data_IF_806703445421
#
_entry.id   IF_806703445421
#
_cell.length_a   1.000
_cell.length_b   1.000
_cell.length_c   1.000
_cell.angle_alpha   90.00
_cell.angle_beta   90.00
_cell.angle_gamma   90.00
#
_symmetry.space_group_name_H-M   'P 1'
#
loop_
_entity.id
_entity.type
_entity.pdbx_description
1 polymer ?
#
# COMPACT_ATOMS: atom_id res chain seq x y z
N UNK A 1 3.64 59.41 -18.00
CA UNK A 1 4.18 58.75 -16.62
C UNK A 1 4.08 57.23 -17.20
N UNK A 2 5.21 56.57 -16.57
CA UNK A 2 5.15 55.61 -16.40
C UNK A 2 6.76 54.48 -17.07
N UNK A 3 7.52 54.95 -16.24
CA UNK A 3 9.24 54.52 -16.27
C UNK A 3 9.94 53.68 -14.74
N UNK A 4 8.75 53.51 -13.74
CA UNK A 4 9.22 53.07 -12.39
C UNK A 4 9.30 51.84 -11.92
N UNK A 5 8.84 50.74 -12.93
CA UNK A 5 8.45 49.42 -12.53
C UNK A 5 9.69 48.60 -12.64
N UNK A 6 10.68 48.71 -13.68
CA UNK A 6 11.51 47.90 -13.74
C UNK A 6 13.03 47.53 -12.98
N UNK A 7 13.15 49.08 -12.38
CA UNK A 7 14.45 49.32 -10.96
C UNK A 7 14.23 48.16 -10.10
N UNK A 8 12.98 48.58 -9.61
CA UNK A 8 12.65 47.82 -7.91
C UNK A 8 12.41 46.89 -7.91
N UNK A 9 12.37 45.67 -9.11
CA UNK A 9 12.26 44.40 -9.19
C UNK A 9 13.60 43.94 -9.21
N UNK A 10 14.78 44.41 -10.20
CA UNK A 10 15.93 44.25 -10.07
C UNK A 10 16.63 44.68 -8.68
N UNK A 11 16.25 45.44 -8.23
CA UNK A 11 16.67 45.84 -6.48
C UNK A 11 16.45 44.64 -5.44
N UNK A 12 15.43 44.52 -5.98
CA UNK A 12 15.07 42.97 -4.60
C UNK A 12 15.91 41.85 -4.98
N UNK A 13 15.50 41.73 -6.53
CA UNK A 13 16.41 40.53 -6.70
C UNK A 13 18.17 40.35 -6.24
N UNK A 14 18.69 41.44 -6.57
CA UNK A 14 20.20 41.83 -6.49
C UNK A 14 20.19 42.03 -4.86
N UNK A 15 19.26 42.12 -3.68
CA UNK A 15 19.14 42.38 -2.52
C UNK A 15 19.32 40.62 -2.02
N UNK A 16 18.09 40.09 -2.42
CA UNK A 16 18.08 38.85 -2.21
C UNK A 16 19.29 38.13 -2.32
N UNK A 17 19.94 38.14 -3.38
CA UNK A 17 21.04 37.24 -4.03
C UNK A 17 22.34 38.09 -2.49
N UNK A 18 22.06 39.14 -2.51
CA UNK A 18 23.33 39.14 -1.18
C UNK A 18 23.13 38.70 -0.46
N UNK A 19 21.84 38.88 0.26
CA UNK A 19 21.83 38.41 1.21
C UNK A 19 21.95 36.64 1.45
N UNK A 20 21.82 36.11 0.30
CA UNK A 20 21.73 34.77 0.32
C UNK A 20 23.43 34.43 0.34
N UNK A 21 24.06 35.42 -0.39
CA UNK A 21 25.49 35.07 -0.33
C UNK A 21 26.12 35.38 0.63
N UNK A 22 26.04 36.34 1.57
CA UNK A 22 26.38 36.87 3.30
C UNK A 22 25.93 35.37 4.05
N UNK A 23 24.94 35.06 3.55
CA UNK A 23 24.57 33.56 4.78
C UNK A 23 25.32 32.25 4.08
N UNK A 24 25.71 32.29 3.40
CA UNK A 24 26.75 31.77 2.54
C UNK A 24 27.84 31.80 2.84
N UNK A 25 28.31 32.64 3.10
CA UNK A 25 30.06 32.94 3.62
C UNK A 25 29.70 33.08 5.02
N UNK A 26 28.88 33.64 5.55
CA UNK A 26 28.62 33.49 6.89
C UNK A 26 28.97 31.68 7.75
N UNK A 27 28.33 30.79 6.73
CA UNK A 27 28.46 29.27 6.37
C UNK A 27 29.18 28.92 6.54
N UNK A 28 30.56 29.22 5.17
CA UNK A 28 31.35 29.00 4.86
C UNK A 28 32.51 29.35 6.10
N UNK A 29 32.45 30.72 6.47
CA UNK A 29 33.64 30.84 7.64
C UNK A 29 33.41 30.42 8.85
N UNK A 30 32.39 29.25 9.12
CA UNK A 30 32.68 28.57 10.51
C UNK A 30 31.88 29.24 11.80
N UNK A 31 30.34 30.00 11.65
CA UNK A 31 30.24 30.46 12.44
C UNK A 31 29.34 29.25 13.50
N UNK A 32 29.78 29.25 14.31
CA UNK A 32 28.88 27.76 14.95
C UNK A 32 27.89 28.70 15.28
N UNK A 33 26.79 27.83 14.97
CA UNK A 33 25.27 28.31 14.81
C UNK A 33 24.85 28.00 16.45
N UNK A 34 24.91 28.32 17.41
CA UNK A 34 24.43 27.92 18.78
C UNK A 34 22.91 28.54 18.67
N UNK A 35 22.06 27.41 19.39
CA UNK A 35 20.96 27.54 19.64
C UNK A 35 19.98 28.19 20.37
N UNK A 36 19.18 29.04 20.59
CA UNK A 36 18.57 30.07 21.22
C UNK A 36 18.07 29.12 22.44
N UNK A 37 18.74 29.92 23.64
CA UNK A 37 18.19 29.56 24.50
C UNK A 37 17.17 28.58 25.24
N UNK A 38 16.39 29.18 24.90
CA UNK A 38 14.87 28.40 24.62
C UNK A 38 15.06 27.03 24.26
N UNK A 39 15.52 26.78 23.18
CA UNK A 39 15.52 25.07 23.18
C UNK A 39 16.43 24.32 24.14
N UNK A 40 17.49 25.04 24.91
CA UNK A 40 18.40 24.22 25.92
C UNK A 40 17.80 23.90 27.34
N UNK A 41 16.92 24.73 27.42
CA UNK A 41 16.23 24.30 28.47
C UNK A 41 14.86 23.24 28.63
N UNK A 42 14.62 23.07 27.88
CA UNK A 42 13.63 21.80 26.84
C UNK A 42 13.88 20.59 27.62
N UNK A 43 15.20 20.13 28.56
CA UNK A 43 15.09 18.61 28.98
C UNK A 43 14.85 17.16 28.23
N UNK A 44 15.14 17.96 27.06
CA UNK A 44 15.03 16.69 25.85
C UNK A 44 16.57 16.33 25.51
N UNK A 45 16.44 14.77 25.37
CA UNK A 45 18.13 14.22 25.41
C UNK A 45 18.39 14.21 23.92
N UNK A 46 18.71 15.52 23.41
CA UNK A 46 18.80 14.94 21.96
C UNK A 46 20.47 13.98 20.87
N UNK A 47 20.71 12.95 21.26
CA UNK A 47 21.34 12.87 20.40
C UNK A 47 21.19 12.63 18.59
N UNK A 48 22.18 12.74 17.90
CA UNK A 48 21.79 13.15 16.59
C UNK A 48 21.14 11.68 16.28
N UNK A 49 20.85 10.70 16.75
CA UNK A 49 20.03 9.42 16.67
C UNK A 49 18.77 9.49 16.79
N UNK A 50 18.54 10.37 17.86
CA UNK A 50 17.03 10.30 18.12
C UNK A 50 16.13 11.35 17.95
N UNK A 51 16.63 12.15 16.63
CA UNK A 51 16.09 13.72 16.38
C UNK A 51 15.25 13.36 15.26
N UNK A 52 15.47 11.50 14.38
CA UNK A 52 14.73 11.38 12.86
C UNK A 52 13.27 11.19 13.44
N UNK A 53 12.91 10.63 14.85
CA UNK A 53 11.57 10.23 15.77
C UNK A 53 11.25 11.36 16.00
N UNK A 54 11.16 12.27 16.15
CA UNK A 54 10.73 13.89 16.41
C UNK A 54 10.39 14.56 14.74
N UNK A 55 11.38 14.41 14.50
CA UNK A 55 10.71 15.53 12.48
C UNK A 55 9.72 14.45 11.53
N UNK A 56 8.20 14.51 12.51
CA UNK A 56 7.14 14.31 11.78
C UNK A 56 7.06 14.85 10.23
N UNK A 57 7.28 14.14 9.49
CA UNK A 57 7.02 14.15 8.14
C UNK A 57 6.31 14.80 7.45
N UNK A 58 5.81 16.15 6.77
CA UNK A 58 5.24 17.07 6.18
C UNK A 58 4.43 16.18 5.47
N UNK A 59 2.84 15.60 5.65
CA UNK A 59 2.24 14.75 4.85
C UNK A 59 1.89 15.19 3.63
N UNK A 60 2.36 16.19 3.31
CA UNK A 60 2.41 16.15 1.50
C UNK A 60 4.22 15.73 0.73
N UNK A 61 4.65 15.21 1.78
CA UNK A 61 6.26 14.49 1.29
C UNK A 61 6.22 12.80 1.76
N UNK A 62 5.30 12.13 2.25
CA UNK A 62 4.82 10.98 2.05
C UNK A 62 4.07 10.67 0.93
N UNK A 63 4.76 9.94 0.30
CA UNK A 63 3.92 9.13 -1.10
C UNK A 63 2.97 7.79 -0.54
N UNK A 64 1.80 8.09 -0.56
CA UNK A 64 0.73 6.82 -0.42
C UNK A 64 1.73 5.66 -0.28
N UNK A 65 1.98 5.04 0.88
CA UNK A 65 2.12 3.87 1.46
C UNK A 65 1.34 3.01 0.86
N UNK A 66 1.75 2.01 -0.06
CA UNK A 66 1.42 0.54 -0.83
C UNK A 66 0.41 0.12 0.53
N UNK A 67 -1.03 -0.05 0.06
CA UNK A 67 -1.24 -1.32 0.42
C UNK A 67 -0.65 -2.45 1.01
N UNK A 68 -0.21 -2.90 2.16
CA UNK A 68 0.13 -4.43 2.60
C UNK A 68 -0.68 -5.58 2.01
N UNK A 69 -2.28 -5.54 1.45
CA UNK A 69 -3.23 -6.22 0.53
C UNK A 69 -1.86 -6.93 -0.60
N UNK A 70 -1.37 -5.79 -1.05
CA UNK A 70 -0.65 -5.81 -2.02
C UNK A 70 0.50 -6.91 -2.27
N UNK A 71 1.41 -6.64 -1.10
CA UNK A 71 2.57 -7.67 -0.81
C UNK A 71 2.11 -8.68 -0.79
N UNK A 72 0.61 -9.19 0.00
CA UNK A 72 0.34 -10.69 0.71
C UNK A 72 0.03 -11.13 -0.63
N UNK A 73 -0.75 -9.73 -1.70
CA UNK A 73 -1.23 -10.55 -3.15
C UNK A 73 -0.25 -11.05 -3.88
N UNK A 74 1.06 -10.15 -3.97
CA UNK A 74 2.35 -10.90 -4.57
C UNK A 74 2.88 -11.91 -4.29
N UNK A 75 3.14 -12.23 -2.63
CA UNK A 75 3.35 -13.39 -2.44
C UNK A 75 2.76 -14.40 -2.77
N UNK A 76 1.35 -14.29 -2.80
CA UNK A 76 0.26 -15.55 -2.75
C UNK A 76 -0.08 -16.07 -4.39
N UNK A 77 0.41 -14.87 -5.09
CA UNK A 77 0.29 -15.37 -6.62
C UNK A 77 1.78 -15.79 -7.46
N UNK A 78 2.26 -15.69 -6.68
CA UNK A 78 3.90 -15.72 -7.30
C UNK A 78 3.93 -17.44 -7.24
N UNK A 79 4.70 -18.05 -8.48
CA UNK A 79 4.21 -19.28 -8.45
C UNK A 79 5.73 -20.05 -8.32
N UNK A 80 7.14 -19.06 -7.72
CA UNK A 80 8.27 -19.70 -7.29
C UNK A 80 7.91 -20.65 -6.31
N UNK A 81 8.78 -21.65 -5.51
CA UNK A 81 8.29 -22.59 -4.67
C UNK A 81 8.65 -21.96 -2.97
N UNK A 82 9.51 -20.75 -3.75
CA UNK A 82 10.29 -20.50 -2.11
C UNK A 82 9.97 -19.31 -1.46
N UNK A 83 8.85 -19.24 -2.42
CA UNK A 83 7.72 -17.67 -1.59
C UNK A 83 6.49 -18.37 -1.27
N UNK A 84 6.26 -19.90 -0.81
CA UNK A 84 5.14 -20.83 -0.47
C UNK A 84 5.35 -20.52 0.72
N UNK A 85 6.84 -20.33 1.84
CA UNK A 85 6.92 -20.51 3.04
C UNK A 85 7.66 -19.32 3.60
N UNK A 86 7.21 -18.11 3.10
CA UNK A 86 8.48 -16.86 3.84
C UNK A 86 7.11 -16.55 4.69
N UNK A 87 6.04 -16.53 5.09
CA UNK A 87 5.17 -16.22 6.51
C UNK A 87 5.36 -17.35 7.31
N UNK A 88 5.91 -18.66 7.04
CA UNK A 88 5.77 -19.78 7.95
C UNK A 88 6.95 -19.63 8.92
N UNK A 89 8.29 -19.25 7.77
CA UNK A 89 9.76 -19.20 8.13
C UNK A 89 9.70 -18.48 8.85
N UNK A 90 9.04 -17.18 9.15
CA UNK A 90 9.59 -15.57 9.35
C UNK A 90 9.87 -15.95 11.08
N UNK A 91 10.63 -16.09 12.13
CA UNK A 91 10.44 -16.57 13.44
C UNK A 91 9.94 -15.16 14.15
N UNK A 92 9.95 -14.03 14.12
CA UNK A 92 9.24 -13.09 14.88
C UNK A 92 8.51 -12.52 13.83
N UNK A 93 7.54 -13.06 13.09
CA UNK A 93 6.23 -12.52 12.19
C UNK A 93 5.10 -12.18 13.12
N UNK A 94 4.98 -11.10 14.05
CA UNK A 94 3.69 -10.86 14.71
C UNK A 94 2.40 -10.46 13.43
N UNK A 95 1.37 -11.38 12.66
CA UNK A 95 0.84 -11.20 11.68
C UNK A 95 -0.38 -10.48 12.27
N UNK A 96 -0.71 -10.12 13.64
CA UNK A 96 -1.51 -8.88 14.05
C UNK A 96 -0.81 -7.66 14.24
N UNK A 97 0.44 -7.86 13.34
CA UNK A 97 0.85 -6.06 13.54
C UNK A 97 1.04 -5.82 11.82
N UNK A 98 1.12 -4.43 11.55
CA UNK A 98 1.80 -4.18 10.01
C UNK A 98 2.87 -4.75 9.62
N UNK A 99 2.82 -6.07 8.46
CA UNK A 99 4.22 -6.87 8.21
C UNK A 99 4.79 -5.82 6.96
N UNK A 100 5.78 -5.39 7.29
CA UNK A 100 6.72 -4.87 6.62
C UNK A 100 6.71 -5.75 5.16
N UNK A 101 6.89 -4.33 4.12
CA UNK A 101 6.34 -4.25 2.54
C UNK A 101 8.00 -5.76 2.05
N UNK A 102 9.29 -5.39 2.27
CA UNK A 102 9.89 -6.07 1.83
C UNK A 102 9.46 -7.44 2.35
N UNK A 103 9.50 -8.37 3.42
CA UNK A 103 9.11 -9.52 3.80
C UNK A 103 8.13 -9.93 2.87
N UNK A 104 7.29 -9.30 1.69
CA UNK A 104 6.58 -9.87 0.71
C UNK A 104 7.48 -10.06 -0.52
N UNK A 105 8.71 -9.41 -0.53
CA UNK A 105 8.84 -8.78 -1.77
C UNK A 105 10.41 -10.73 -2.07
N UNK A 106 10.28 -10.72 -3.75
CA UNK A 106 10.48 -12.23 -4.09
C UNK A 106 12.26 -12.04 -3.87
N UNK A 107 12.65 -12.96 -3.22
CA UNK A 107 14.57 -13.58 -3.09
C UNK A 107 14.91 -12.91 -1.72
N UNK A 108 16.42 -12.43 -2.36
CA UNK A 108 17.12 -11.48 -1.27
C UNK A 108 17.16 -10.34 -1.47
N UNK A 109 16.34 -9.72 -2.79
CA UNK A 109 16.18 -8.60 -3.51
C UNK A 109 15.02 -7.52 -2.83
N UNK A 110 15.40 -6.45 -1.94
CA UNK A 110 14.77 -5.81 -1.00
C UNK A 110 14.26 -4.06 -1.76
N UNK A 111 14.47 -4.19 -2.86
CA UNK A 111 13.85 -3.02 -3.48
C UNK A 111 12.77 -3.11 -4.31
N UNK A 112 11.54 -3.64 -4.27
CA UNK A 112 10.53 -3.49 -5.12
C UNK A 112 9.92 -2.40 -5.23
N UNK A 113 9.55 -1.84 -6.48
CA UNK A 113 8.85 -0.75 -6.62
C UNK A 113 7.24 -1.62 -6.70
N UNK A 114 7.28 -1.26 -5.25
CA UNK A 114 5.14 -1.38 -5.02
C UNK A 114 4.61 -0.52 -6.15
N UNK A 115 4.62 0.21 -6.27
CA UNK A 115 3.60 1.29 -7.53
C UNK A 115 3.67 0.49 -8.52
N UNK A 116 4.68 0.24 -8.89
CA UNK A 116 4.59 -0.62 -10.31
C UNK A 116 4.00 -2.15 -9.86
N UNK A 117 4.37 -2.70 -8.77
CA UNK A 117 3.59 -3.91 -8.71
C UNK A 117 2.19 -3.93 -8.52
N UNK A 118 1.63 -2.93 -7.91
CA UNK A 118 0.13 -2.65 -7.80
C UNK A 118 -0.22 -2.41 -9.15
N UNK A 119 0.47 -1.52 -10.28
CA UNK A 119 -0.56 -1.70 -11.09
C UNK A 119 -0.38 -2.94 -11.82
N UNK A 120 0.98 -4.01 -12.05
CA UNK A 120 0.57 -5.10 -12.66
C UNK A 120 -0.07 -6.17 -11.77
N UNK A 121 -0.56 -6.00 -10.32
CA UNK A 121 -1.24 -7.01 -10.02
C UNK A 121 -2.58 -6.75 -10.28
N UNK A 122 -3.03 -5.33 -10.64
CA UNK A 122 -4.62 -4.92 -10.77
C UNK A 122 -5.02 -5.35 -12.01
N UNK A 123 -3.78 -5.08 -13.02
CA UNK A 123 -4.29 -5.57 -14.71
C UNK A 123 -4.18 -7.11 -14.52
N UNK A 124 -3.34 -7.90 -14.03
CA UNK A 124 -3.40 -9.74 -14.66
C UNK A 124 -4.18 -10.19 -13.23
N UNK A 125 -4.86 -9.73 -11.70
CA UNK A 125 -5.38 -10.24 -11.16
C UNK A 125 -6.73 -8.98 -10.44
N UNK A 126 -7.23 -8.44 -11.81
CA UNK A 126 -8.04 -7.53 -10.67
C UNK A 126 -9.60 -7.83 -9.51
N UNK A 127 -9.27 -9.17 -9.50
CA UNK A 127 -10.49 -10.00 -8.63
C UNK A 127 -9.50 -10.88 -8.27
N UNK A 128 -9.34 -11.04 -6.66
CA UNK A 128 -8.89 -11.89 -5.98
C UNK A 128 -9.91 -12.75 -4.68
N UNK A 129 -9.74 -13.62 -4.74
CA UNK A 129 -10.63 -14.80 -3.70
C UNK A 129 -9.95 -15.17 -3.13
N UNK A 130 -9.43 -15.10 -1.95
CA UNK A 130 -9.15 -15.70 -0.38
C UNK A 130 -10.36 -16.36 -0.03
N UNK A 131 -10.25 -17.86 -0.24
CA UNK A 131 -10.82 -19.24 -0.08
C UNK A 131 -10.44 -20.09 0.48
N UNK A 132 -11.70 -21.05 1.02
CA UNK A 132 -11.37 -22.81 1.68
C UNK A 132 -11.77 -23.36 0.64
N UNK A 133 -11.00 -24.86 0.53
CA UNK A 133 -11.33 -25.66 -1.09
C UNK A 133 -12.94 -26.39 -0.39
N UNK A 134 -12.95 -26.49 0.94
CA UNK A 134 -14.00 -27.43 1.56
C UNK A 134 -14.92 -26.73 2.47
N UNK A 135 -14.91 -25.22 1.82
CA UNK A 135 -15.93 -23.99 2.58
C UNK A 135 -17.21 -23.83 1.57
N UNK A 136 -18.20 -24.33 1.70
CA UNK A 136 -19.39 -24.05 1.15
C UNK A 136 -20.09 -22.71 0.62
N UNK A 137 -19.45 -21.67 1.65
CA UNK A 137 -19.42 -19.94 1.34
C UNK A 137 -18.33 -20.10 0.11
N UNK A 138 -17.27 -20.45 0.21
CA UNK A 138 -16.59 -19.83 -0.69
C UNK A 138 -16.86 -20.57 -1.98
N UNK A 139 -17.39 -21.83 -2.40
CA UNK A 139 -17.68 -22.39 -3.40
C UNK A 139 -19.04 -21.36 -4.10
N UNK A 140 -19.96 -21.29 -3.25
CA UNK A 140 -21.53 -20.26 -3.70
C UNK A 140 -20.85 -19.17 -4.41
N UNK A 141 -20.00 -18.20 -3.87
CA UNK A 141 -19.32 -16.65 -4.31
C UNK A 141 -18.33 -17.26 -5.13
N UNK A 142 -17.36 -18.14 -5.63
CA UNK A 142 -16.75 -18.69 -7.24
C UNK A 142 -17.68 -18.75 -8.15
N UNK A 143 -18.68 -19.64 -7.91
CA UNK A 143 -20.32 -20.45 -8.30
C UNK A 143 -20.61 -18.97 -9.47
N UNK A 144 -20.93 -17.87 -8.02
CA UNK A 144 -21.59 -16.65 -8.73
C UNK A 144 -20.62 -15.45 -9.57
N UNK A 145 -19.35 -15.73 -9.15
CA UNK A 145 -18.58 -15.01 -9.80
C UNK A 145 -18.08 -15.77 -11.13
N UNK A 146 -18.34 -17.48 -11.54
CA UNK A 146 -18.00 -18.23 -12.69
C UNK A 146 -19.49 -17.37 -13.59
N UNK A 147 -20.46 -17.04 -13.10
CA UNK A 147 -22.01 -16.87 -14.27
C UNK A 147 -21.67 -15.60 -14.49
N UNK A 148 -20.66 -14.55 -14.27
CA UNK A 148 -20.37 -13.25 -15.09
C UNK A 148 -19.40 -13.63 -16.67
N UNK A 149 -18.72 -14.67 -16.53
CA UNK A 149 -18.07 -14.95 -17.59
C UNK A 149 -16.56 -13.86 -17.64
N UNK A 150 -15.92 -13.61 -16.22
CA UNK A 150 -14.73 -12.48 -16.43
C UNK A 150 -13.51 -12.98 -17.37
N UNK A 151 -13.31 -11.67 -17.96
CA UNK A 151 -12.03 -11.44 -18.16
C UNK A 151 -11.14 -10.42 -17.42
N UNK A 152 -9.63 -10.65 -17.02
CA UNK A 152 -9.39 -12.58 -16.92
C UNK A 152 -10.43 -12.60 -15.59
N UNK A 153 -10.10 -13.81 -15.77
CA UNK A 153 -10.80 -14.59 -14.44
C UNK A 153 -10.46 -14.71 -13.39
N UNK A 154 -10.73 -14.93 -11.70
CA UNK A 154 -11.00 -14.29 -10.88
C UNK A 154 -9.18 -15.09 -10.60
N UNK A 155 -8.49 -14.84 -9.64
CA UNK A 155 -7.67 -15.75 -8.49
C UNK A 155 -8.03 -15.98 -7.69
N UNK A 156 -7.59 -17.58 -7.63
CA UNK A 156 -8.27 -18.25 -6.09
C UNK A 156 -7.32 -18.69 -5.48
N UNK A 157 -7.16 -18.20 -4.11
CA UNK A 157 -5.96 -18.49 -3.39
C UNK A 157 -6.91 -19.40 -2.72
N UNK A 158 -6.33 -21.12 -2.69
CA UNK A 158 -7.09 -22.07 -1.46
C UNK A 158 -6.09 -21.88 -0.35
N UNK A 159 -6.50 -21.02 0.71
CA UNK A 159 -5.55 -20.73 1.96
C UNK A 159 -5.59 -22.04 3.14
N UNK A 160 -6.79 -22.81 2.78
CA UNK A 160 -6.48 -24.08 3.86
C UNK A 160 -5.34 -25.24 2.75
N UNK A 161 -4.75 -25.26 2.12
CA UNK A 161 -3.87 -25.96 0.88
C UNK A 161 -2.37 -25.55 1.38
N UNK A 162 -2.19 -24.36 2.22
CA UNK A 162 -1.04 -23.87 2.17
C UNK A 162 -0.33 -23.78 3.74
N UNK A 163 0.83 -24.30 3.48
CA UNK A 163 1.50 -23.99 4.95
C UNK A 163 1.55 -22.50 5.63
N UNK A 164 1.46 -21.58 5.43
CA UNK A 164 1.20 -20.68 5.92
C UNK A 164 0.03 -19.44 6.37
N UNK A 165 -1.26 -20.70 6.04
CA UNK A 165 -2.44 -20.73 6.15
C UNK A 165 -2.60 -19.52 7.39
N UNK A 166 -1.93 -19.84 8.41
CA UNK A 166 -2.56 -19.61 9.84
C UNK A 166 -2.20 -17.92 9.18
N UNK A 167 -1.33 -17.91 8.99
CA UNK A 167 -0.56 -16.10 8.68
C UNK A 167 -1.22 -15.41 8.37
N UNK A 168 -1.67 -16.00 6.89
CA UNK A 168 -2.39 -15.76 5.85
C UNK A 168 -3.60 -15.21 6.34
N UNK A 169 -4.51 -15.89 7.09
CA UNK A 169 -5.64 -15.65 7.88
C UNK A 169 -5.69 -14.22 8.68
N UNK A 170 -4.77 -14.28 9.60
CA UNK A 170 -4.64 -13.35 10.51
C UNK A 170 -3.97 -11.97 9.80
N UNK A 171 -3.17 -11.99 8.68
CA UNK A 171 -3.26 -10.88 8.05
C UNK A 171 -4.52 -10.15 7.61
N UNK A 172 -5.00 -11.44 7.12
CA UNK A 172 -6.56 -10.72 6.18
C UNK A 172 -7.43 -10.46 7.32
N UNK A 173 -7.64 -11.01 8.18
CA UNK A 173 -8.18 -10.39 9.42
C UNK A 173 -8.17 -8.99 10.10
N UNK A 174 -6.90 -9.40 10.15
CA UNK A 174 -6.45 -7.38 10.33
C UNK A 174 -7.11 -6.71 9.57
N UNK A 175 -6.48 -6.70 8.06
CA UNK A 175 -6.33 -5.56 7.32
C UNK A 175 -8.02 -5.65 7.13
N UNK A 176 -9.07 -6.76 6.81
CA UNK A 176 -9.92 -6.49 6.82
C UNK A 176 -11.37 -6.43 7.79
N UNK A 177 -10.93 -6.82 8.56
CA UNK A 177 -11.74 -7.17 9.95
C UNK A 177 -12.58 -8.07 9.74
N UNK A 178 -12.24 -8.93 8.56
CA UNK A 178 -13.24 -10.44 8.49
C UNK A 178 -12.35 -11.54 8.19
N UNK A 179 -12.72 -12.23 9.58
CA UNK A 179 -12.23 -13.35 10.08
C UNK A 179 -12.52 -15.15 9.34
N UNK A 180 -13.62 -14.93 8.80
CA UNK A 180 -14.10 -15.84 7.39
C UNK A 180 -13.92 -15.96 5.77
N UNK A 181 -14.15 -16.92 5.23
CA UNK A 181 -13.48 -17.47 4.03
C UNK A 181 -15.31 -17.18 3.58
N UNK A 182 -15.16 -16.81 2.11
CA UNK A 182 -14.30 -16.37 1.20
C UNK A 182 -14.04 -14.60 1.98
N UNK A 183 -12.98 -14.24 1.57
CA UNK A 183 -12.83 -12.63 1.85
C UNK A 183 -12.11 -12.48 0.60
N UNK A 184 -12.57 -11.39 -0.76
CA UNK A 184 -12.98 -11.27 -1.85
C UNK A 184 -12.27 -9.76 -1.90
N UNK A 185 -11.78 -9.34 -2.89
CA UNK A 185 -10.80 -8.17 -3.01
C UNK A 185 -11.27 -7.62 -4.80
N UNK A 186 -11.26 -6.57 -5.21
CA UNK A 186 -11.26 -5.82 -6.32
C UNK A 186 -10.26 -4.74 -6.08
N UNK A 187 -9.63 -4.68 -7.21
CA UNK A 187 -8.43 -3.90 -7.41
C UNK A 187 -8.16 -3.51 -5.75
N UNK A 188 -7.43 -4.42 -5.01
CA UNK A 188 -6.88 -4.27 -3.55
C UNK A 188 -8.32 -4.26 -2.39
N UNK A 189 -9.36 -4.01 -2.63
CA UNK A 189 -10.35 -3.81 -2.15
C UNK A 189 -11.23 -4.84 -1.58
N UNK A 190 -11.26 -5.27 -0.14
CA UNK A 190 -12.16 -6.09 0.29
C UNK A 190 -13.66 -5.77 -0.14
N UNK A 191 -14.54 -6.89 -0.52
CA UNK A 191 -15.62 -6.35 -0.79
C UNK A 191 -16.53 -7.33 -0.01
N UNK A 192 -15.72 -7.79 1.29
CA UNK A 192 -16.39 -8.71 1.97
C UNK A 192 -16.45 -10.72 1.47
N UNK A 193 -17.55 -11.15 2.15
CA UNK A 193 -18.02 -12.57 2.08
C UNK A 193 -18.73 -12.68 0.89
N UNK A 194 -19.06 -13.72 1.00
CA UNK A 194 -19.71 -14.80 -0.33
C UNK A 194 -21.48 -13.70 -0.16
N UNK A 195 -22.29 -13.40 1.13
CA UNK A 195 -23.08 -12.87 1.59
C UNK A 195 -23.06 -11.42 0.83
N UNK A 196 -21.59 -10.66 0.92
CA UNK A 196 -21.59 -9.51 0.59
C UNK A 196 -21.53 -9.32 -0.73
N UNK A 197 -21.16 -10.66 -1.70
CA UNK A 197 -20.94 -10.33 -3.15
C UNK A 197 -22.15 -10.72 -3.90
N UNK A 198 -23.56 -11.51 -2.92
CA UNK A 198 -24.45 -11.74 -3.51
C UNK A 198 -25.51 -10.61 -3.26
N UNK A 199 -25.19 -9.83 -2.21
CA UNK A 199 -25.69 -8.67 -2.03
C UNK A 199 -25.67 -7.42 -3.46
N UNK A 200 -24.56 -7.27 -3.47
CA UNK A 200 -24.22 -7.02 -4.56
C UNK A 200 -24.41 -6.63 -5.59
N UNK A 201 -25.07 -8.28 -6.27
CA UNK A 201 -25.56 -9.13 -6.91
C UNK A 201 -27.06 -9.14 -7.03
N UNK A 202 -27.43 -8.75 -6.16
CA UNK A 202 -29.02 -8.70 -5.77
C UNK A 202 -29.28 -7.59 -6.07
N UNK A 203 -28.49 -6.23 -5.93
CA UNK A 203 -28.60 -4.61 -6.03
C UNK A 203 -28.38 -4.04 -7.31
N UNK A 204 -27.80 -5.23 -8.30
CA UNK A 204 -27.58 -5.08 -9.72
C UNK A 204 -26.67 -3.98 -9.77
N UNK A 205 -25.65 -4.26 -8.57
CA UNK A 205 -24.39 -3.19 -8.33
C UNK A 205 -22.66 -3.77 -8.46
N UNK A 206 -23.09 -5.00 -9.01
CA UNK A 206 -21.77 -5.94 -8.92
C UNK A 206 -20.99 -6.06 -10.13
N UNK A 207 -21.74 -5.93 -11.31
CA UNK A 207 -21.20 -5.68 -12.59
C UNK A 207 -20.48 -4.36 -12.74
N UNK A 208 -21.14 -3.68 -12.47
CA UNK A 208 -20.59 -2.13 -12.42
C UNK A 208 -19.01 -1.80 -11.98
N UNK A 209 -19.25 -2.30 -10.94
CA UNK A 209 -18.05 -2.79 -9.94
C UNK A 209 -16.82 -3.22 -10.65
N UNK A 210 -17.26 -4.22 -11.21
CA UNK A 210 -16.23 -5.19 -11.87
C UNK A 210 -15.84 -4.86 -13.39
N UNK A 211 -16.81 -3.97 -14.11
CA UNK A 211 -16.33 -3.00 -15.57
C UNK A 211 -15.60 -1.86 -14.60
N UNK A 212 -15.79 -1.48 -13.67
CA UNK A 212 -14.86 -0.03 -13.48
C UNK A 212 -13.63 -0.56 -12.76
N UNK A 213 -13.39 -1.76 -12.27
CA UNK A 213 -12.02 -2.37 -12.19
C UNK A 213 -11.22 -3.26 -13.14
N UNK A 214 -11.94 -2.83 -14.75
CA UNK A 214 -10.84 -3.01 -15.60
C UNK A 214 -11.39 -4.66 -16.56
N UNK A 215 -12.36 -5.18 -15.56
CA UNK A 215 -12.64 -6.66 -15.89
C UNK A 215 -13.85 -6.85 -16.78
N UNK A 216 -13.25 -7.34 -17.95
CA UNK A 216 -14.47 -7.30 -19.10
C UNK A 216 -15.68 -8.40 -18.56
N UNK A 217 -17.12 -8.30 -18.25
CA UNK A 217 -17.65 -9.48 -18.24
C UNK A 217 -18.73 -10.03 -19.51
N UNK A 218 -18.46 -10.80 -19.94
CA UNK A 218 -18.93 -11.69 -21.06
C UNK A 218 -20.25 -11.81 -20.95
N UNK A 219 -20.85 -12.63 -20.04
CA UNK A 219 -21.71 -13.01 -19.49
C UNK A 219 -22.75 -12.18 -18.52
N UNK A 220 -23.83 -11.92 -18.21
CA UNK A 220 -24.58 -12.09 -17.60
C UNK A 220 -26.21 -11.82 -18.24
N UNK A 221 -27.03 -12.99 -17.85
CA UNK A 221 -28.16 -12.65 -18.48
C UNK A 221 -28.80 -13.57 -17.52
N UNK A 222 -29.23 -13.41 -16.28
CA UNK A 222 -30.30 -13.90 -15.24
C UNK A 222 -31.07 -12.99 -14.75
#
# INVERSE_FOLDING_TARGET
MGLATTTIRRRRFIALMLTAVVFFLLFLRGAEWELPDVLKDAGVPLSKGNFAHYVKRPTWMTKPKVDEIYGLIHLVTNEDEEHQHVLSSAPDLDPTEPVDMNLYAPGEEKDVDWEKEVSMLNEKYPVVVFSKSFCPFSKRAKALLETYGLRPPPKVIEVDLRDDSTQIKAILTRLTKQSTFPNIFIQGKSVGGSDDLHKLHSEKSLRRILEKAGVQVIAEDV
#
